data_IF_852923091687
#
_entry.id   IF_852923091687
#
_cell.length_a   1.000
_cell.length_b   1.000
_cell.length_c   1.000
_cell.angle_alpha   90.00
_cell.angle_beta   90.00
_cell.angle_gamma   90.00
#
_symmetry.space_group_name_H-M   'P 1'
#
loop_
_entity.id
_entity.type
_entity.pdbx_description
1 polymer ?
#
# COMPACT_ATOMS: atom_id res chain seq x y z
N UNK A 1 11.88 -2.03 25.12
CA UNK A 1 10.81 -2.58 24.24
C UNK A 1 10.70 -1.59 23.35
N UNK A 2 11.55 -2.81 22.03
CA UNK A 2 12.21 -2.08 20.68
C UNK A 2 11.45 -1.16 19.62
N UNK A 3 11.27 0.09 19.90
CA UNK A 3 10.53 0.77 18.79
C UNK A 3 10.09 0.43 17.68
N UNK A 4 11.16 -0.55 17.15
CA UNK A 4 10.90 -1.31 15.69
C UNK A 4 9.61 -2.58 15.74
N UNK A 5 9.25 -2.94 17.05
CA UNK A 5 8.67 -3.66 17.33
C UNK A 5 7.36 -3.02 16.81
N UNK A 6 7.25 -1.76 17.87
CA UNK A 6 6.07 -0.57 17.55
C UNK A 6 5.38 -0.50 16.20
N UNK A 7 6.86 -0.07 15.16
CA UNK A 7 6.44 0.42 13.95
C UNK A 7 5.92 -0.91 13.71
N UNK A 8 6.74 -1.73 13.57
CA UNK A 8 6.42 -3.72 12.41
C UNK A 8 4.69 -3.48 13.39
N UNK A 9 4.31 -3.77 14.10
CA UNK A 9 2.79 -4.12 14.53
C UNK A 9 1.69 -2.88 14.18
N UNK A 10 1.94 -1.70 13.87
CA UNK A 10 1.15 -0.48 13.88
C UNK A 10 1.07 -0.68 12.37
N UNK A 11 2.32 -1.09 11.17
CA UNK A 11 2.35 -0.99 9.94
C UNK A 11 1.56 -2.36 9.22
N UNK A 12 1.76 -3.54 10.13
CA UNK A 12 1.20 -4.43 9.71
C UNK A 12 0.14 -4.57 9.44
N UNK A 13 -0.96 -4.17 10.10
CA UNK A 13 -2.43 -4.10 9.15
C UNK A 13 -2.76 -3.38 8.19
N UNK A 14 -2.24 -2.85 8.45
CA UNK A 14 -2.76 -2.09 6.89
C UNK A 14 -1.83 -2.17 5.21
N UNK A 15 -0.47 -3.47 5.98
CA UNK A 15 -0.06 -4.06 4.80
C UNK A 15 -0.62 -5.02 4.97
N UNK A 16 -1.30 -5.90 5.73
CA UNK A 16 -2.17 -6.93 5.33
C UNK A 16 -3.22 -6.45 4.28
N UNK A 17 -4.15 -5.26 5.35
CA UNK A 17 -5.36 -5.21 4.71
C UNK A 17 -4.87 -5.12 2.93
N UNK A 18 -4.07 -4.21 2.93
CA UNK A 18 -4.11 -3.81 1.43
C UNK A 18 -3.51 -5.22 0.38
N UNK A 19 -3.11 -5.95 0.99
CA UNK A 19 -2.79 -7.21 0.01
C UNK A 19 -4.15 -7.69 0.30
N UNK A 20 -4.95 -7.49 1.11
CA UNK A 20 -6.20 -8.41 1.21
C UNK A 20 -7.17 -7.81 0.17
N UNK A 21 -7.62 -6.83 0.18
CA UNK A 21 -8.09 -6.06 -0.68
C UNK A 21 -7.40 -5.76 -2.45
N UNK A 22 -6.23 -6.26 -2.44
CA UNK A 22 -5.53 -6.47 -4.06
C UNK A 22 -6.30 -7.79 -4.57
N UNK A 23 -5.94 -8.31 -3.32
CA UNK A 23 -6.31 -10.39 -3.70
C UNK A 23 -7.79 -10.39 -3.94
N UNK A 24 -8.82 -9.56 -2.93
CA UNK A 24 -10.27 -9.37 -3.41
C UNK A 24 -10.76 -8.96 -4.70
N UNK A 25 -9.61 -7.40 -4.85
CA UNK A 25 -9.90 -7.07 -6.40
C UNK A 25 -9.73 -7.76 -7.70
N UNK A 26 -8.57 -8.56 -7.77
CA UNK A 26 -8.06 -9.36 -8.42
C UNK A 26 -9.37 -10.91 -8.89
N UNK A 27 -9.78 -11.42 -7.83
CA UNK A 27 -10.56 -12.53 -7.96
C UNK A 27 -11.82 -11.67 -8.44
N UNK A 28 -12.28 -10.68 -8.20
CA UNK A 28 -13.02 -10.10 -8.54
C UNK A 28 -13.20 -9.28 -10.19
N UNK A 29 -11.99 -9.97 -11.11
CA UNK A 29 -11.66 -9.21 -12.09
C UNK A 29 -11.91 -7.84 -12.53
N UNK A 30 -11.85 -7.33 -11.44
CA UNK A 30 -11.42 -5.92 -11.07
C UNK A 30 -10.36 -5.38 -11.70
N UNK A 31 -9.22 -5.95 -11.60
CA UNK A 31 -7.82 -5.53 -11.93
C UNK A 31 -6.66 -6.73 -12.79
N UNK A 32 -5.79 -6.15 -13.22
CA UNK A 32 -5.03 -7.18 -13.86
C UNK A 32 -3.91 -7.86 -13.39
N UNK A 33 -3.83 -9.43 -13.93
CA UNK A 33 -2.53 -10.08 -12.77
C UNK A 33 -1.26 -9.37 -12.60
N UNK A 34 -0.91 -8.17 -13.85
CA UNK A 34 -0.13 -7.24 -13.82
C UNK A 34 -0.24 -6.48 -12.76
N UNK A 35 -1.11 -5.75 -12.91
CA UNK A 35 -1.26 -4.75 -11.96
C UNK A 35 -1.64 -5.21 -10.01
N UNK A 36 -2.04 -6.17 -9.97
CA UNK A 36 -2.09 -7.28 -8.91
C UNK A 36 -0.60 -7.80 -8.19
N UNK A 37 0.60 -8.57 -9.58
CA UNK A 37 1.43 -8.72 -8.91
C UNK A 37 2.28 -7.83 -8.63
N UNK A 38 2.57 -6.11 -9.30
CA UNK A 38 3.21 -5.19 -8.95
C UNK A 38 2.63 -4.98 -7.11
N UNK A 39 1.12 -4.71 -7.27
CA UNK A 39 1.19 -4.06 -5.90
C UNK A 39 1.41 -5.20 -4.80
N UNK A 40 1.42 -6.47 -4.75
CA UNK A 40 1.97 -7.06 -3.36
C UNK A 40 2.73 -6.90 -3.56
N UNK A 41 4.00 -6.54 -5.21
CA UNK A 41 5.34 -6.86 -5.04
C UNK A 41 5.72 -5.66 -3.76
N UNK A 42 5.05 -4.39 -4.10
CA UNK A 42 5.59 -2.92 -3.46
C UNK A 42 4.76 -3.47 -2.08
N UNK A 43 3.81 -4.05 -1.64
CA UNK A 43 4.00 -4.08 -0.27
C UNK A 43 4.41 -5.19 0.22
N UNK A 44 4.98 -6.47 -0.31
CA UNK A 44 6.20 -7.40 0.24
C UNK A 44 7.83 -6.21 0.35
N UNK A 45 7.88 -5.86 -0.38
CA UNK A 45 8.93 -4.70 -0.24
C UNK A 45 8.50 -3.38 0.95
N UNK A 46 7.71 -3.54 0.71
CA UNK A 46 7.30 -1.89 1.98
C UNK A 46 7.55 -3.29 3.54
N UNK A 47 7.52 -4.23 3.61
CA UNK A 47 7.12 -4.93 4.64
C UNK A 47 8.86 -5.58 5.13
N UNK A 48 9.48 -5.85 4.22
CA UNK A 48 10.86 -6.20 4.45
C UNK A 48 11.83 -5.21 4.58
N UNK A 49 11.42 -4.04 4.06
CA UNK A 49 11.63 -3.27 4.85
C UNK A 49 11.95 -2.89 6.02
N UNK A 50 10.68 -2.87 6.43
CA UNK A 50 10.47 -2.33 8.34
C UNK A 50 11.37 -4.07 8.98
N UNK A 51 10.62 -4.70 8.65
CA UNK A 51 11.38 -6.23 9.48
C UNK A 51 13.11 -5.80 9.15
N UNK A 52 13.51 -5.50 8.23
CA UNK A 52 14.78 -4.95 7.82
C UNK A 52 15.55 -3.81 8.90
N UNK A 53 14.77 -2.79 9.07
CA UNK A 53 15.03 -1.55 9.62
C UNK A 53 15.82 -1.58 11.05
N UNK A 54 15.43 -2.87 12.03
CA UNK A 54 16.33 -3.14 12.67
C UNK A 54 17.48 -3.26 12.67
N UNK A 55 17.99 -4.42 11.44
CA UNK A 55 19.43 -4.68 11.30
C UNK A 55 20.29 -3.90 10.78
N UNK A 56 19.43 -3.02 9.68
CA UNK A 56 20.00 -2.39 9.10
C UNK A 56 20.32 -0.87 9.70
N UNK A 57 20.08 -0.93 10.96
CA UNK A 57 20.42 0.43 11.86
C UNK A 57 21.11 -0.62 12.65
N UNK A 58 21.56 -1.69 13.36
CA UNK A 58 22.50 -2.17 13.83
C UNK A 58 23.94 -1.89 12.78
N UNK A 59 23.95 -2.59 11.52
CA UNK A 59 24.72 -2.17 10.71
C UNK A 59 25.60 -1.55 10.32
N UNK A 60 24.84 0.01 9.89
CA UNK A 60 24.94 1.06 9.96
C UNK A 60 25.99 1.67 11.31
N UNK A 61 25.02 1.52 12.78
CA UNK A 61 25.91 1.91 14.04
C UNK A 61 27.35 1.18 14.09
N UNK A 62 27.29 0.05 13.78
CA UNK A 62 28.72 -1.13 14.29
C UNK A 62 29.86 -0.71 13.19
N UNK A 63 29.62 -0.10 12.18
CA UNK A 63 30.29 0.50 11.02
C UNK A 63 30.89 1.84 11.22
N UNK A 64 29.75 2.78 12.07
CA UNK A 64 30.53 3.30 12.33
C UNK A 64 29.85 4.72 11.42
N UNK A 65 29.19 4.66 10.41
CA UNK A 65 28.79 4.95 9.54
C UNK A 65 27.92 6.21 9.73
N UNK A 66 27.26 5.87 10.92
CA UNK A 66 26.57 6.99 11.32
C UNK A 66 26.11 7.00 12.98
N UNK A 67 26.27 8.35 13.47
CA UNK A 67 26.43 8.55 15.00
C UNK A 67 24.74 8.64 15.25
N UNK A 68 23.81 8.33 14.64
CA UNK A 68 22.65 8.97 15.18
C UNK A 68 21.67 7.98 16.12
N UNK A 69 21.10 8.69 16.77
CA UNK A 69 20.25 8.42 17.80
C UNK A 69 19.31 7.17 17.84
N UNK A 70 19.09 6.07 18.62
CA UNK A 70 17.85 4.78 18.39
C UNK A 70 16.81 5.52 18.37
N UNK A 71 16.12 5.23 16.96
CA UNK A 71 14.87 5.10 16.11
C UNK A 71 13.93 6.24 16.93
N UNK A 72 13.64 7.15 16.78
CA UNK A 72 12.39 7.99 17.61
C UNK A 72 11.46 7.23 17.10
N UNK A 73 10.69 8.14 18.20
CA UNK A 73 9.15 7.58 18.73
C UNK A 73 8.34 8.33 17.00
N UNK A 74 8.77 9.53 17.22
CA UNK A 74 8.95 10.38 15.99
C UNK A 74 8.67 9.68 14.38
N UNK A 75 10.00 9.43 14.33
CA UNK A 75 10.33 8.69 12.59
C UNK A 75 9.17 7.22 12.45
N UNK A 76 8.78 6.63 13.65
CA UNK A 76 7.88 5.60 14.01
C UNK A 76 6.17 6.47 13.30
N UNK A 77 6.07 7.64 14.04
CA UNK A 77 4.67 7.96 13.46
C UNK A 77 4.79 8.57 11.98
N UNK A 78 5.60 8.88 11.69
CA UNK A 78 6.44 9.49 10.53
C UNK A 78 5.76 8.37 9.51
N UNK A 79 6.86 7.35 9.39
CA UNK A 79 6.74 6.18 8.83
C UNK A 79 5.62 5.48 8.28
N UNK A 80 4.74 5.59 9.52
CA UNK A 80 3.35 5.06 9.61
C UNK A 80 2.58 5.89 9.02
N UNK A 81 2.42 6.96 9.19
CA UNK A 81 1.98 8.32 8.53
C UNK A 81 2.14 8.11 6.88
N UNK A 82 2.83 7.80 6.49
CA UNK A 82 3.91 7.67 4.85
C UNK A 82 2.90 6.28 4.21
N UNK A 83 2.59 5.08 5.24
CA UNK A 83 2.66 3.66 5.05
C UNK A 83 0.95 4.12 4.79
N UNK A 84 0.31 4.49 5.83
CA UNK A 84 -0.94 5.22 5.84
C UNK A 84 -1.65 5.79 4.43
N UNK A 85 -0.59 6.80 4.08
CA UNK A 85 -1.15 7.67 3.04
C UNK A 85 -1.02 7.07 1.79
N UNK A 86 -0.32 5.91 2.12
CA UNK A 86 -0.14 5.24 0.71
C UNK A 86 -1.18 4.43 0.61
N UNK A 87 -1.66 3.59 1.57
CA UNK A 87 -2.63 2.95 1.40
C UNK A 87 -3.67 3.56 1.09
N UNK A 88 -4.35 4.32 1.35
CA UNK A 88 -5.72 5.35 1.12
C UNK A 88 -5.18 5.84 -0.07
N UNK A 89 -4.26 6.16 -0.85
CA UNK A 89 -3.99 6.43 -1.94
C UNK A 89 -4.04 5.37 -2.98
N UNK A 90 -3.67 4.17 -2.71
CA UNK A 90 -4.16 3.06 -3.70
C UNK A 90 -5.52 3.07 -3.43
N UNK A 91 -5.90 2.65 -2.43
CA UNK A 91 -7.59 2.13 -2.28
C UNK A 91 -8.27 3.20 -3.17
N UNK A 92 -8.00 4.68 -2.75
CA UNK A 92 -8.85 5.32 -3.65
C UNK A 92 -8.73 5.54 -5.06
N UNK A 93 -7.22 5.15 -5.63
CA UNK A 93 -7.07 5.25 -6.95
C UNK A 93 -7.91 3.38 -7.41
N UNK A 94 -7.92 2.84 -7.08
CA UNK A 94 -8.45 1.43 -7.62
C UNK A 94 -10.18 1.52 -7.36
N UNK A 95 -10.77 2.54 -6.45
CA UNK A 95 -12.12 3.00 -6.51
C UNK A 95 -12.60 3.62 -7.84
N UNK A 96 -11.79 4.84 -7.94
CA UNK A 96 -11.76 5.66 -9.42
C UNK A 96 -11.99 4.90 -10.55
N UNK A 97 -10.99 4.03 -10.19
CA UNK A 97 -10.85 2.94 -12.20
C UNK A 97 -11.79 1.92 -11.91
N UNK A 98 -12.66 1.85 -10.67
CA UNK A 98 -14.06 0.80 -11.25
C UNK A 98 -15.07 2.15 -11.63
N UNK A 99 -15.15 2.88 -10.80
CA UNK A 99 -16.22 4.25 -11.20
C UNK A 99 -16.60 4.86 -12.35
N UNK A 100 -14.84 5.11 -13.12
CA UNK A 100 -14.95 5.44 -14.46
C UNK A 100 -15.01 4.66 -15.06
N UNK A 101 -14.99 3.09 -15.36
CA UNK A 101 -15.74 1.97 -15.74
C UNK A 101 -17.17 2.33 -15.98
N UNK A 102 -18.05 2.09 -14.48
CA UNK A 102 -19.37 1.98 -14.27
C UNK A 102 -19.85 3.32 -15.17
N UNK A 103 -19.26 4.47 -15.16
CA UNK A 103 -20.30 5.73 -15.77
C UNK A 103 -19.62 5.47 -17.36
N UNK A 104 -18.75 5.31 -17.99
CA UNK A 104 -18.40 4.71 -19.23
C UNK A 104 -19.75 3.58 -19.80
N UNK A 105 -19.89 2.23 -19.02
CA UNK A 105 -21.03 1.61 -19.25
C UNK A 105 -22.42 2.30 -19.17
N UNK A 106 -22.77 2.90 -18.50
CA UNK A 106 -23.85 3.83 -18.61
C UNK A 106 -23.99 5.11 -19.26
N UNK A 107 -22.47 5.46 -19.97
CA UNK A 107 -22.69 6.34 -21.25
C UNK A 107 -23.06 6.07 -22.41
N UNK A 108 -22.73 4.43 -22.55
CA UNK A 108 -23.01 3.73 -23.71
C UNK A 108 -24.40 3.28 -23.37
N UNK A 109 -24.83 2.82 -22.47
CA UNK A 109 -26.43 2.09 -22.57
C UNK A 109 -27.34 3.25 -22.49
N UNK A 110 -26.97 4.67 -22.87
CA UNK A 110 -27.68 6.04 -22.56
C UNK A 110 -27.16 6.06 -24.38
N UNK A 111 -26.12 5.82 -24.60
CA UNK A 111 -26.41 6.52 -25.77
C UNK A 111 -26.98 5.48 -27.13
N UNK A 112 -26.92 4.22 -26.54
CA UNK A 112 -27.98 3.15 -27.61
C UNK A 112 -29.56 3.47 -27.44
N UNK A 113 -29.88 3.56 -26.13
CA UNK A 113 -30.92 4.00 -25.85
C UNK A 113 -31.33 5.24 -26.94
N UNK A 114 -30.91 6.19 -26.37
CA UNK A 114 -31.19 7.62 -27.16
C UNK A 114 -31.18 7.67 -29.07
N UNK A 115 -30.67 6.36 -29.78
CA UNK A 115 -29.91 5.82 -30.98
C UNK A 115 -31.00 5.10 -31.68
N UNK A 116 -31.92 4.95 -30.68
CA UNK A 116 -33.00 3.58 -31.30
C UNK A 116 -34.40 4.43 -31.04
N UNK A 117 -34.65 5.37 -30.13
CA UNK A 117 -35.46 6.53 -30.37
C UNK A 117 -35.43 7.34 -31.80
#
# INVERSE_FOLDING_TARGET
MSRYLILLLLNLPFILASIMVSFVDYKLGNISRRKHFIQTIIWLLILAGLISAKYIYVYLFSNHLTQTEPLSLFDVIQITGIVTVLYFANRSRIKIEALDRRVQDLHQELSIRLSVD
#
